data_IF_083935334155
#
_entry.id   IF_083935334155
#
_cell.length_a   1.000
_cell.length_b   1.000
_cell.length_c   1.000
_cell.angle_alpha   90.00
_cell.angle_beta   90.00
_cell.angle_gamma   90.00
#
_symmetry.space_group_name_H-M   'P 1'
#
loop_
_entity.id
_entity.type
_entity.pdbx_description
1 polymer ?
#
# COMPACT_ATOMS: atom_id res chain seq x y z
N UNK A 1 -26.98 9.41 -2.55
CA UNK A 1 -26.07 8.71 -1.31
C UNK A 1 -24.69 8.16 -1.55
N UNK A 2 -23.79 8.88 -0.60
CA UNK A 2 -22.72 9.27 -0.93
C UNK A 2 -21.85 8.30 -0.02
N UNK A 3 -21.42 6.75 -0.32
CA UNK A 3 -21.35 6.18 0.87
C UNK A 3 -19.73 6.73 0.70
N UNK A 4 -19.16 7.41 2.05
CA UNK A 4 -17.97 8.29 2.42
C UNK A 4 -16.60 7.48 2.82
N UNK A 5 -16.25 6.60 2.37
CA UNK A 5 -15.20 5.58 2.84
C UNK A 5 -15.50 4.48 1.56
N UNK A 6 -13.91 4.37 1.19
CA UNK A 6 -13.75 3.25 0.43
C UNK A 6 -13.85 2.03 1.59
N UNK A 7 -14.42 0.70 0.65
CA UNK A 7 -14.93 -0.20 1.36
C UNK A 7 -13.22 -1.24 1.52
N UNK A 8 -12.91 -1.51 2.71
CA UNK A 8 -12.12 -2.65 2.81
C UNK A 8 -12.50 -3.87 2.03
N UNK A 9 -11.84 -4.32 1.80
CA UNK A 9 -11.86 -6.17 1.11
C UNK A 9 -11.39 -6.80 1.19
N UNK A 10 -10.30 -6.74 2.36
CA UNK A 10 -10.08 -7.61 3.13
C UNK A 10 -9.57 -7.39 4.79
N UNK A 11 -9.37 -8.39 5.35
CA UNK A 11 -9.21 -7.96 7.03
C UNK A 11 -7.65 -8.68 7.35
N UNK A 12 -6.86 -8.10 8.13
CA UNK A 12 -5.23 -8.23 8.04
C UNK A 12 -5.37 -8.88 9.50
N UNK A 13 -5.98 -10.29 10.27
CA UNK A 13 -6.48 -10.53 11.23
C UNK A 13 -4.63 -10.72 12.03
N UNK A 14 -3.46 -10.54 11.41
CA UNK A 14 -2.38 -10.97 12.67
C UNK A 14 -1.60 -9.45 12.92
N UNK A 15 -2.08 -8.98 14.09
CA UNK A 15 -2.07 -7.86 14.85
C UNK A 15 -0.27 -7.51 15.39
N UNK A 16 0.74 -8.24 14.69
CA UNK A 16 2.02 -7.64 14.94
C UNK A 16 2.23 -7.00 13.35
N UNK A 17 1.61 -7.37 12.49
CA UNK A 17 1.61 -6.85 11.24
C UNK A 17 0.59 -5.56 11.24
N UNK A 18 -0.19 -5.40 12.03
CA UNK A 18 -1.65 -4.47 12.13
C UNK A 18 -0.73 -3.01 12.86
N UNK A 19 0.27 -3.62 14.06
CA UNK A 19 0.89 -2.95 14.74
C UNK A 19 1.77 -2.43 14.16
N UNK A 20 2.61 -3.15 13.35
CA UNK A 20 3.75 -2.39 12.47
C UNK A 20 2.90 -1.24 11.72
N UNK A 21 2.34 -1.40 10.72
CA UNK A 21 1.09 -0.28 9.96
C UNK A 21 1.43 0.70 10.58
N UNK A 22 0.72 0.48 11.88
CA UNK A 22 0.46 1.78 12.41
C UNK A 22 1.85 2.56 12.99
N UNK A 23 2.73 2.17 13.69
CA UNK A 23 3.50 2.49 14.00
C UNK A 23 4.68 2.91 12.79
N UNK A 24 4.71 2.74 11.78
CA UNK A 24 5.14 3.08 10.34
C UNK A 24 4.31 3.86 10.31
N UNK A 25 2.92 4.23 10.27
CA UNK A 25 2.44 5.71 9.92
C UNK A 25 2.46 6.58 11.05
N UNK A 26 3.34 6.22 12.33
CA UNK A 26 3.57 6.86 13.04
C UNK A 26 4.97 7.71 12.82
N UNK A 27 5.85 6.75 12.74
CA UNK A 27 7.70 7.17 12.27
C UNK A 27 7.31 8.38 10.58
N UNK A 28 6.40 7.86 9.65
CA UNK A 28 6.35 9.05 8.82
C UNK A 28 5.84 10.37 9.21
N UNK A 29 4.93 10.15 10.26
CA UNK A 29 4.05 11.69 10.65
C UNK A 29 5.26 12.23 11.12
N UNK A 30 5.89 11.73 12.00
CA UNK A 30 6.88 12.59 12.80
C UNK A 30 8.62 12.56 12.61
N UNK A 31 8.60 12.30 10.95
CA UNK A 31 9.94 12.49 10.42
C UNK A 31 9.65 13.62 9.78
N UNK A 32 9.86 14.98 9.77
CA UNK A 32 9.95 16.34 9.36
C UNK A 32 10.76 16.02 7.42
N UNK A 33 11.44 15.61 7.28
CA UNK A 33 12.36 15.19 6.10
C UNK A 33 11.67 14.09 5.25
N UNK A 34 11.09 12.99 6.07
CA UNK A 34 10.02 12.16 5.04
C UNK A 34 8.36 12.98 4.48
N UNK A 35 8.52 13.95 5.54
CA UNK A 35 7.17 14.63 5.25
C UNK A 35 7.44 15.65 4.66
N UNK A 36 8.64 16.50 4.09
CA UNK A 36 9.00 17.43 3.57
C UNK A 36 8.40 17.87 2.10
N UNK A 37 8.22 16.34 1.50
CA UNK A 37 7.41 16.28 0.01
C UNK A 37 6.41 15.99 0.30
N UNK A 38 5.78 15.71 1.43
CA UNK A 38 4.24 14.68 1.76
C UNK A 38 3.45 16.20 2.38
N UNK A 39 3.83 17.03 2.82
CA UNK A 39 3.27 18.69 3.92
C UNK A 39 1.94 18.93 3.04
N UNK A 40 2.02 18.69 1.80
CA UNK A 40 0.49 18.94 0.96
C UNK A 40 0.51 17.66 0.21
N UNK A 41 0.47 16.84 -0.11
CA UNK A 41 -0.21 15.53 -0.84
C UNK A 41 -0.60 14.64 0.03
N UNK A 42 -1.35 14.20 -1.00
CA UNK A 42 -1.88 12.81 0.08
C UNK A 42 -1.22 11.87 -0.20
N UNK A 43 -0.82 10.70 0.64
CA UNK A 43 0.02 9.19 0.43
C UNK A 43 -1.30 8.33 0.73
N UNK A 44 -0.52 7.18 -0.01
CA UNK A 44 -1.10 6.13 0.60
C UNK A 44 -0.48 5.02 1.50
N UNK A 45 -1.15 4.87 2.65
CA UNK A 45 0.35 3.67 3.26
C UNK A 45 -0.03 2.60 2.28
N UNK A 46 1.05 1.59 2.54
CA UNK A 46 1.43 0.38 1.68
C UNK A 46 1.81 -0.67 2.24
N UNK A 47 1.18 -1.70 2.09
CA UNK A 47 2.02 -2.56 2.42
C UNK A 47 2.53 -3.82 0.98
N UNK A 48 3.50 -4.42 0.51
CA UNK A 48 4.05 -5.15 -0.28
C UNK A 48 4.27 -6.21 0.57
N UNK A 49 3.57 -7.61 0.29
CA UNK A 49 3.53 -9.23 0.49
C UNK A 49 4.60 -10.02 -0.57
N UNK A 50 5.61 -10.56 0.11
CA UNK A 50 6.19 -11.36 -0.54
C UNK A 50 6.32 -12.55 0.05
N UNK A 51 5.98 -13.49 -0.28
CA UNK A 51 5.78 -15.43 0.24
C UNK A 51 7.43 -15.41 -0.70
N UNK A 52 8.32 -15.96 0.19
CA UNK A 52 9.50 -16.59 0.24
C UNK A 52 9.71 -18.15 -0.18
N UNK A 53 9.12 -18.88 0.91
CA UNK A 53 8.45 -19.93 0.66
C UNK A 53 7.30 -20.26 1.10
N UNK A 54 6.78 -21.93 1.37
CA UNK A 54 5.92 -21.93 2.28
C UNK A 54 6.04 -22.01 3.73
N UNK A 55 6.97 -21.45 3.86
CA UNK A 55 6.88 -21.45 6.02
C UNK A 55 7.24 -19.30 6.29
N UNK A 56 7.84 -18.80 4.97
CA UNK A 56 8.41 -17.28 5.20
C UNK A 56 7.75 -16.46 4.26
N UNK A 57 7.17 -15.57 4.86
CA UNK A 57 6.27 -14.34 4.11
C UNK A 57 6.95 -13.40 4.87
N UNK A 58 7.37 -12.23 3.96
CA UNK A 58 7.71 -11.27 4.23
C UNK A 58 7.06 -10.06 3.60
N UNK A 59 6.71 -8.85 4.68
CA UNK A 59 5.95 -7.90 4.34
C UNK A 59 6.84 -6.51 4.52
N UNK A 60 7.10 -5.57 3.43
CA UNK A 60 7.43 -4.56 3.39
C UNK A 60 6.42 -3.39 3.42
N UNK A 61 6.14 -2.63 4.52
CA UNK A 61 5.61 -1.42 4.83
C UNK A 61 6.02 -0.37 4.54
N UNK A 62 5.42 0.78 4.17
CA UNK A 62 6.14 2.01 3.33
C UNK A 62 4.46 2.75 2.58
N UNK A 63 4.90 4.02 1.49
CA UNK A 63 4.42 4.49 1.74
C UNK A 63 3.76 5.03 -0.41
N UNK A 64 2.34 5.35 -1.03
CA UNK A 64 2.72 5.49 -2.53
C UNK A 64 2.91 7.08 -2.50
N UNK A 65 3.18 7.76 -3.65
CA UNK A 65 2.56 8.82 -3.53
C UNK A 65 1.63 8.93 -5.03
N UNK A 66 1.60 7.98 -5.56
CA UNK A 66 0.53 7.61 -6.94
C UNK A 66 -0.01 6.68 -6.86
N UNK A 67 -0.96 6.34 -7.93
CA UNK A 67 -1.52 5.01 -7.96
C UNK A 67 -0.95 4.12 -9.78
N UNK A 68 0.55 4.76 -9.72
CA UNK A 68 1.11 4.07 -10.93
C UNK A 68 0.79 2.62 -11.20
N UNK A 69 1.44 2.03 -9.66
CA UNK A 69 1.17 0.30 -9.56
C UNK A 69 0.01 -0.28 -9.90
N UNK A 70 -0.73 0.80 -9.52
CA UNK A 70 -1.87 -0.25 -9.51
C UNK A 70 -3.15 -0.23 -11.07
N UNK A 71 -1.48 0.08 -12.10
CA UNK A 71 -2.23 -0.23 -13.51
C UNK A 71 -2.01 -1.60 -13.64
N UNK A 72 -1.04 -2.16 -13.25
CA UNK A 72 -0.29 -3.63 -13.61
C UNK A 72 -0.47 -4.42 -12.58
N UNK A 73 -0.78 -4.20 -11.09
CA UNK A 73 -0.65 -4.91 -10.13
C UNK A 73 -2.56 -4.79 -9.68
N UNK A 74 -2.76 -6.29 -8.78
CA UNK A 74 -3.98 -5.87 -8.69
C UNK A 74 -3.80 -5.81 -7.23
N UNK A 75 -4.59 -5.14 -6.52
CA UNK A 75 -4.34 -4.67 -4.54
C UNK A 75 -5.76 -4.69 -4.19
N UNK A 76 -5.40 -4.61 -2.63
CA UNK A 76 -7.01 -5.38 -1.64
C UNK A 76 -6.47 -3.54 -0.46
N UNK A 77 -7.71 -3.34 0.06
CA UNK A 77 -7.67 -2.40 0.84
C UNK A 77 -8.43 -3.22 2.22
N UNK A 78 -7.31 -2.65 3.69
CA UNK A 78 -7.63 -3.21 4.96
C UNK A 78 -7.97 -1.81 4.92
N UNK A 79 -8.63 -1.58 6.60
CA UNK A 79 -8.69 -0.98 7.52
C UNK A 79 -7.52 -1.52 8.71
N UNK A 80 -7.01 -0.40 8.87
CA UNK A 80 -6.06 -1.10 10.19
C UNK A 80 -5.92 0.84 11.29
N UNK A 81 -6.34 0.62 12.39
CA UNK A 81 -6.74 1.60 13.49
C UNK A 81 -7.59 2.46 12.72
N UNK A 82 -8.59 2.84 11.81
CA UNK A 82 -9.08 3.97 10.89
C UNK A 82 -8.58 4.38 9.80
N UNK A 83 -7.66 3.62 9.36
CA UNK A 83 -7.17 4.05 8.04
C UNK A 83 -6.38 2.94 7.13
N UNK A 84 -7.56 3.61 5.86
CA UNK A 84 -6.83 2.87 4.35
C UNK A 84 -5.51 2.65 3.99
N UNK A 85 -5.62 1.10 4.17
CA UNK A 85 -3.93 0.70 3.83
C UNK A 85 -4.35 -0.03 2.28
N UNK A 86 -3.35 -0.07 1.68
CA UNK A 86 -3.15 -0.51 0.10
C UNK A 86 -2.44 -1.75 0.62
N UNK A 87 -2.95 -3.01 0.20
CA UNK A 87 -1.61 -4.23 0.11
C UNK A 87 -1.57 -4.66 -1.16
N UNK A 88 -0.44 -4.66 -1.79
CA UNK A 88 -0.04 -5.57 -2.94
C UNK A 88 0.21 -7.20 -2.71
N UNK A 89 -0.74 -8.01 -2.72
CA UNK A 89 -0.08 -9.59 -2.22
C UNK A 89 0.54 -9.64 -2.71
N UNK A 90 1.18 -11.16 -2.69
CA UNK A 90 2.61 -11.60 -3.87
C UNK A 90 2.28 -12.38 -4.80
N UNK A 91 3.47 -12.01 -5.51
CA UNK A 91 2.95 -12.84 -6.94
C UNK A 91 2.51 -14.31 -7.36
N UNK A 92 2.13 -14.83 -6.32
CA UNK A 92 1.52 -16.04 -6.52
C UNK A 92 -0.34 -15.80 -6.83
N UNK A 93 -0.43 -15.46 -8.00
CA UNK A 93 -1.50 -15.09 -8.83
C UNK A 93 -1.38 -16.46 -10.02
N UNK A 94 -1.84 -17.94 -9.30
CA UNK A 94 -2.47 -18.39 -10.11
C UNK A 94 -3.68 -18.69 -10.28
N UNK A 95 -3.85 -17.38 -11.55
CA UNK A 95 -4.90 -17.76 -12.22
C UNK A 95 -5.13 -16.11 -13.86
N UNK A 96 -6.59 -15.46 -13.82
CA UNK A 96 -6.44 -14.11 -14.28
C UNK A 96 -6.30 -13.27 -13.52
N UNK A 97 -5.49 -12.47 -13.83
CA UNK A 97 -5.11 -11.44 -13.20
C UNK A 97 -6.34 -10.16 -13.93
N UNK A 98 -7.51 -10.43 -13.21
CA UNK A 98 -8.23 -8.76 -13.34
C UNK A 98 -7.79 -8.07 -12.64
N UNK A 99 -6.85 -7.10 -12.65
CA UNK A 99 -6.40 -5.91 -11.94
C UNK A 99 -7.97 -4.84 -11.60
N UNK A 100 -8.12 -4.92 -10.50
CA UNK A 100 -9.89 -4.21 -10.10
C UNK A 100 -9.51 -2.50 -10.46
N UNK A 101 -9.77 -2.50 -11.71
CA UNK A 101 -9.59 -0.89 -12.15
C UNK A 101 -10.47 0.00 -11.66
N UNK A 102 -11.59 -1.02 -11.22
CA UNK A 102 -13.04 -0.17 -10.23
C UNK A 102 -12.05 0.41 -8.97
N UNK A 103 -11.37 -0.07 -8.00
CA UNK A 103 -11.13 -0.19 -6.49
C UNK A 103 -9.57 1.32 -7.35
N UNK A 104 -8.86 1.00 -8.16
CA UNK A 104 -7.86 2.06 -8.85
C UNK A 104 -8.50 3.28 -8.95
N UNK A 105 -9.72 3.61 -10.05
CA UNK A 105 -10.38 4.41 -10.13
C UNK A 105 -10.90 5.08 -8.88
N UNK A 106 -11.43 4.26 -8.14
CA UNK A 106 -11.93 5.35 -6.74
C UNK A 106 -11.23 5.78 -5.66
N UNK A 107 -9.51 4.99 -5.97
CA UNK A 107 -8.55 5.83 -4.99
C UNK A 107 -7.88 6.69 -5.60
N UNK A 108 -7.70 6.87 -6.88
CA UNK A 108 -7.05 8.05 -7.59
C UNK A 108 -8.40 8.78 -7.95
N UNK A 109 -9.72 9.03 -7.97
CA UNK A 109 -10.47 10.06 -8.04
C UNK A 109 -10.47 10.80 -6.28
N UNK A 110 -10.07 9.95 -5.11
CA UNK A 110 -10.10 10.54 -3.96
C UNK A 110 -8.89 11.07 -3.62
N UNK A 111 -8.19 10.94 -3.49
CA UNK A 111 -6.56 11.04 -3.33
C UNK A 111 -5.92 11.74 -4.75
N UNK A 112 -6.09 11.08 -5.75
CA UNK A 112 -5.03 11.83 -6.86
C UNK A 112 -5.66 12.22 -7.76
N UNK A 113 -6.75 13.33 -7.40
CA UNK A 113 -7.49 13.86 -8.94
C UNK A 113 -7.01 13.97 -9.87
N UNK A 114 -5.76 14.28 -10.41
CA UNK A 114 -4.99 14.70 -11.52
C UNK A 114 -4.99 13.55 -12.45
N UNK A 115 -3.98 12.39 -11.66
CA UNK A 115 -4.39 11.02 -12.46
C UNK A 115 -5.68 10.29 -12.73
N UNK A 116 -6.42 10.38 -11.93
CA UNK A 116 -8.35 10.13 -12.03
C UNK A 116 -8.53 10.90 -13.32
N UNK A 117 -8.35 11.87 -13.41
CA UNK A 117 -8.71 12.85 -14.74
C UNK A 117 -8.00 12.18 -15.93
N UNK A 118 -6.81 11.53 -16.28
CA UNK A 118 -6.38 10.97 -17.27
C UNK A 118 -6.85 8.66 -17.22
N UNK A 119 -6.74 8.44 -16.30
CA UNK A 119 -7.53 7.35 -16.00
C UNK A 119 -9.29 7.01 -16.74
N UNK A 120 -10.25 8.68 -16.31
CA UNK A 120 -11.50 8.25 -16.53
C UNK A 120 -11.64 8.52 -18.56
N UNK A 121 -10.12 9.56 -18.84
CA UNK A 121 -10.26 9.47 -20.34
C UNK A 121 -9.63 7.98 -21.24
N UNK A 122 -9.29 6.89 -20.03
CA UNK A 122 -8.96 5.56 -20.35
C UNK A 122 -7.18 5.99 -20.96
N UNK A 123 -6.99 7.11 -20.63
CA UNK A 123 -5.24 7.12 -20.60
C UNK A 123 -4.62 6.35 -19.45
N UNK A 124 -3.48 5.85 -19.65
CA UNK A 124 -2.52 5.30 -18.75
C UNK A 124 -1.43 6.24 -18.06
N UNK A 125 -1.44 5.77 -16.64
CA UNK A 125 -0.09 6.99 -16.01
C UNK A 125 1.21 6.35 -16.67
N UNK A 126 1.86 7.31 -17.14
CA UNK A 126 3.17 6.99 -17.49
C UNK A 126 4.56 7.38 -17.08
N UNK A 127 4.69 8.37 -15.54
CA UNK A 127 5.23 8.70 -14.81
C UNK A 127 4.85 8.36 -13.56
N UNK A 128 5.76 7.83 -12.20
CA UNK A 128 5.62 7.68 -11.15
C UNK A 128 6.32 8.11 -10.26
N UNK A 129 6.50 8.20 -9.00
CA UNK A 129 7.47 8.85 -7.85
C UNK A 129 7.44 8.04 -7.01
N UNK A 130 8.88 8.03 -7.17
CA UNK A 130 9.98 7.52 -6.48
C UNK A 130 9.31 8.03 -5.01
N UNK A 131 9.99 6.82 -3.68
CA UNK A 131 9.66 7.29 -2.43
C UNK A 131 10.98 6.39 -2.10
N UNK A 132 11.83 7.49 -1.42
CA UNK A 132 13.07 7.07 -1.00
C UNK A 132 13.36 6.82 0.60
N UNK A 133 11.92 6.69 1.00
CA UNK A 133 11.78 6.70 2.40
C UNK A 133 11.91 5.23 2.46
N UNK A 134 12.64 4.69 3.43
CA UNK A 134 12.94 3.64 4.01
C UNK A 134 11.47 3.18 4.61
N UNK A 135 11.48 1.65 3.93
CA UNK A 135 10.27 0.67 4.54
C UNK A 135 10.69 -0.06 5.83
N UNK A 136 9.64 -0.43 6.41
CA UNK A 136 9.51 -1.33 7.63
C UNK A 136 9.43 -2.48 7.61
N UNK A 137 10.57 -3.55 7.12
CA UNK A 137 10.31 -5.09 6.88
C UNK A 137 10.16 -5.89 7.95
N UNK A 138 9.14 -6.80 7.96
CA UNK A 138 8.53 -7.49 8.61
C UNK A 138 9.02 -9.00 7.75
N UNK A 139 9.58 -9.93 8.17
CA UNK A 139 9.75 -11.62 8.10
C UNK A 139 8.68 -12.23 9.54
N UNK A 140 7.92 -12.90 8.66
CA UNK A 140 7.29 -14.03 9.55
C UNK A 140 7.94 -15.38 8.86
N UNK A 141 8.07 -16.26 9.94
CA UNK A 141 7.89 -17.26 9.83
C UNK A 141 6.87 -18.57 10.72
N UNK A 142 6.34 -19.07 9.70
CA UNK A 142 4.74 -20.06 10.28
C UNK A 142 4.44 -19.14 10.99
N UNK A 143 3.80 -17.36 10.37
CA UNK A 143 2.74 -16.85 10.92
C UNK A 143 3.49 -16.10 12.40
N UNK A 144 5.07 -16.53 12.71
CA UNK A 144 5.58 -15.65 13.70
C UNK A 144 6.11 -14.59 13.10
N UNK A 145 6.35 -13.50 14.03
CA UNK A 145 7.36 -12.47 13.73
C UNK A 145 8.62 -12.80 13.84
N UNK A 146 9.56 -13.12 13.23
CA UNK A 146 10.73 -13.62 13.52
C UNK A 146 11.87 -12.12 13.42
N UNK A 147 11.48 -11.10 12.33
CA UNK A 147 12.46 -9.96 12.48
C UNK A 147 11.43 -8.72 11.92
N UNK A 148 11.77 -7.75 12.27
CA UNK A 148 11.05 -6.75 12.03
C UNK A 148 12.13 -5.63 12.10
N UNK A 149 12.85 -4.41 10.51
CA UNK A 149 13.74 -3.51 10.63
C UNK A 149 13.14 -2.24 9.66
N UNK A 150 14.16 -1.39 9.67
CA UNK A 150 14.10 -0.50 8.31
C UNK A 150 14.78 -0.98 7.89
N UNK A 151 14.51 -1.06 6.80
CA UNK A 151 15.29 -0.68 5.61
C UNK A 151 15.15 0.18 4.15
N UNK A 152 16.27 0.70 3.84
CA UNK A 152 15.94 1.48 2.49
C UNK A 152 16.43 0.81 1.44
N UNK A 153 15.45 0.76 0.88
CA UNK A 153 15.07 -0.35 -0.58
C UNK A 153 14.17 -1.33 -0.36
N UNK A 154 13.21 -1.76 -1.26
CA UNK A 154 12.40 -2.94 -1.20
C UNK A 154 13.14 -3.87 -1.74
#
# INVERSE_FOLDING_TARGET
>A
MNSKHLVSNIEIENKELKQAILEYDSIIRHEPKLLADISNSSYLLTVYEKNVNDSVTKFAITFSLDTWLMQEEPIWLADVGGKTVVFYPSNTYRGILSTNKKLHKEISQRYFPKEYKLLAKGKKLNDFVTNDSPSLVLTFVREKLVAKRMSRGI
#
